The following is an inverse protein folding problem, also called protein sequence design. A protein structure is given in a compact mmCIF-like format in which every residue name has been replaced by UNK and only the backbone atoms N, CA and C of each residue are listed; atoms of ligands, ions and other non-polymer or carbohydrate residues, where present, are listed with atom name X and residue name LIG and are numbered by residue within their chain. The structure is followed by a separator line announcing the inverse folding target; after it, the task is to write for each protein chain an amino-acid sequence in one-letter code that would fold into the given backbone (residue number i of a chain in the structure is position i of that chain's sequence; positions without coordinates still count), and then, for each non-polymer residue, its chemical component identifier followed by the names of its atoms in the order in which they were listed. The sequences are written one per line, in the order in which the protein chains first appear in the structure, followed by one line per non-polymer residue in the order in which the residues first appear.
data_IF_003538527284
#
_entry.id   IF_003538527284
#
_cell.length_a   1.000
_cell.length_b   1.000
_cell.length_c   1.000
_cell.angle_alpha   90.00
_cell.angle_beta   90.00
_cell.angle_gamma   90.00
#
_symmetry.space_group_name_H-M   'P 1'
#
loop_
_entity.id
_entity.type
_entity.pdbx_description
1 polymer ?
#
# COMPACT_ATOMS: atom_id res chain seq x y z
N UNK A 1 -1.12 -1.82 17.12
CA UNK A 1 -0.61 -0.80 15.98
C UNK A 1 -0.87 -1.29 14.66
N UNK A 2 -1.69 -0.94 13.51
CA UNK A 2 -1.64 -1.54 12.82
C UNK A 2 -1.18 -1.48 11.53
N UNK A 3 -0.17 -2.06 11.31
CA UNK A 3 1.21 -1.93 10.45
C UNK A 3 1.04 -2.49 8.52
N UNK A 4 1.23 -2.06 7.44
CA UNK A 4 0.86 -2.92 6.52
C UNK A 4 2.13 -2.62 5.36
N UNK A 5 2.38 -3.84 4.81
CA UNK A 5 4.31 -4.35 4.48
C UNK A 5 3.25 -3.54 3.01
N UNK A 6 4.20 -2.45 2.39
CA UNK A 6 4.27 -1.72 1.35
C UNK A 6 5.44 -2.25 0.23
N UNK A 7 6.05 -2.72 -0.91
CA UNK A 7 6.75 -2.59 -1.81
C UNK A 7 6.51 -1.53 -2.59
N UNK A 8 7.77 -0.68 -3.47
CA UNK A 8 7.88 0.27 -4.34
C UNK A 8 7.67 -0.42 -5.55
N UNK A 9 6.62 -0.02 -6.26
CA UNK A 9 6.30 -0.22 -7.35
C UNK A 9 7.05 0.25 -8.81
N UNK A 10 7.42 -0.84 -9.46
CA UNK A 10 8.68 -0.56 -10.85
C UNK A 10 7.35 -0.92 -12.49
N UNK A 11 6.98 -1.48 -11.80
CA UNK A 11 5.80 -2.24 -12.93
C UNK A 11 4.63 -0.87 -13.51
N UNK A 12 4.76 -0.53 -14.29
CA UNK A 12 3.57 0.67 -15.02
C UNK A 12 2.89 0.10 -15.69
N UNK A 13 1.90 0.59 -15.90
CA UNK A 13 1.06 0.41 -17.73
C UNK A 13 0.37 -0.93 -17.71
N UNK A 14 0.42 -1.78 -18.65
CA UNK A 14 -0.52 -2.89 -19.23
C UNK A 14 -0.08 -3.80 -17.94
N UNK A 15 1.10 -4.43 -17.55
CA UNK A 15 1.44 -5.30 -16.48
C UNK A 15 0.54 -4.92 -15.17
N UNK A 16 0.27 -3.78 -14.76
CA UNK A 16 -0.40 -2.97 -13.16
C UNK A 16 -1.63 -4.75 -13.41
N UNK A 17 -2.50 -5.16 -14.38
CA UNK A 17 -3.45 -5.53 -14.37
C UNK A 17 -3.34 -7.25 -14.39
N UNK A 18 -1.96 -7.72 -14.48
CA UNK A 18 -1.10 -8.90 -13.34
C UNK A 18 -0.98 -8.80 -12.15
N UNK A 19 -0.33 -8.13 -12.41
CA UNK A 19 0.01 -7.59 -10.52
C UNK A 19 -2.19 -7.78 -9.58
N UNK A 20 -3.18 -7.25 -10.19
CA UNK A 20 -3.97 -7.11 -9.35
C UNK A 20 -4.72 -9.25 -9.37
N UNK A 21 -4.23 -9.66 -10.75
CA UNK A 21 -4.85 -11.33 -10.93
C UNK A 21 -3.77 -11.47 -9.81
N UNK A 22 -2.53 -11.78 -9.50
CA UNK A 22 -1.80 -12.44 -8.58
C UNK A 22 -2.33 -11.36 -7.06
N UNK A 23 -3.26 -11.02 -6.55
CA UNK A 23 -3.75 -10.64 -4.85
C UNK A 23 -3.07 -9.64 -4.88
N UNK A 24 -2.68 -8.57 -5.49
CA UNK A 24 -1.54 -7.53 -5.20
C UNK A 24 -2.51 -6.32 -5.54
N UNK A 25 -2.54 -5.37 -4.85
CA UNK A 25 -3.07 -4.00 -5.11
C UNK A 25 -2.06 -2.91 -5.22
N UNK A 26 -2.40 -2.48 -6.13
CA UNK A 26 -1.35 -1.49 -7.14
C UNK A 26 -2.59 0.38 -6.14
N UNK A 27 -1.13 0.42 -5.37
CA UNK A 27 -1.29 1.94 -4.69
C UNK A 27 -0.22 2.99 -4.87
N UNK A 28 -0.71 4.20 -4.52
CA UNK A 28 -0.12 5.46 -4.70
C UNK A 28 -0.22 6.02 -3.20
N UNK A 29 1.30 6.54 -2.15
CA UNK A 29 1.67 6.97 -1.38
C UNK A 29 1.99 8.66 -1.33
N UNK A 30 1.32 9.47 -1.09
CA UNK A 30 1.92 10.98 -1.58
C UNK A 30 1.49 11.47 0.07
N UNK A 31 1.47 12.74 -0.17
CA UNK A 31 1.17 13.76 1.89
C UNK A 31 1.69 15.11 1.12
N UNK A 32 1.42 15.88 2.09
CA UNK A 32 1.94 17.46 1.74
C UNK A 32 3.29 18.05 2.15
N UNK A 33 4.07 17.01 2.57
CA UNK A 33 5.33 16.82 2.32
C UNK A 33 6.84 16.27 1.72
N UNK A 34 5.44 14.96 0.87
CA UNK A 34 6.37 14.15 -0.07
C UNK A 34 5.85 13.72 -1.18
N UNK A 35 6.68 13.31 -1.82
CA UNK A 35 6.60 13.12 -3.75
C UNK A 35 5.62 11.72 -3.59
N UNK A 36 4.77 11.58 -4.08
CA UNK A 36 4.12 10.64 -4.74
C UNK A 36 4.88 9.53 -4.97
N UNK A 37 4.73 8.14 -4.22
CA UNK A 37 5.42 7.02 -4.10
C UNK A 37 4.40 5.82 -4.90
N UNK A 38 4.99 5.44 -5.84
CA UNK A 38 3.98 3.73 -6.37
C UNK A 38 4.29 2.71 -5.73
N UNK A 39 3.57 2.52 -4.91
CA UNK A 39 3.48 1.40 -4.44
C UNK A 39 2.67 0.07 -4.54
N UNK A 40 3.17 -1.39 -4.11
CA UNK A 40 1.85 -2.43 -4.30
C UNK A 40 1.79 -2.70 -2.62
N UNK A 41 0.95 -3.34 -2.33
CA UNK A 41 0.37 -3.81 -1.45
C UNK A 41 0.06 -5.53 -1.52
N UNK A 42 -0.19 -6.25 -0.51
CA UNK A 42 -0.76 -7.38 -0.42
C UNK A 42 -2.49 -7.46 -0.56
N UNK A 43 -3.43 -8.24 -0.83
CA UNK A 43 -4.64 -7.84 -0.73
C UNK A 43 -5.47 -8.56 0.59
N UNK A 44 -4.57 -9.68 0.88
CA UNK A 44 -4.49 -10.39 1.95
C UNK A 44 -4.31 -9.89 2.77
N UNK A 45 -3.23 -8.90 3.05
CA UNK A 45 -2.40 -8.00 4.29
C UNK A 45 -3.85 -7.18 4.65
N UNK A 46 -4.23 -5.99 3.15
CA UNK A 46 -4.81 -5.17 3.57
C UNK A 46 -6.52 -5.24 3.83
N UNK A 47 -6.94 -6.38 3.42
CA UNK A 47 -8.27 -6.89 4.25
C UNK A 47 -8.65 -7.19 5.58
N UNK A 48 -7.29 -7.62 5.90
CA UNK A 48 -6.70 -7.85 7.34
C UNK A 48 -6.84 -7.07 8.13
N UNK A 49 -6.05 -5.65 7.39
CA UNK A 49 -5.93 -4.64 8.27
C UNK A 49 -7.09 -3.19 8.39
N UNK A 50 -8.28 -3.40 6.97
CA UNK A 50 -8.63 -2.92 6.74
C UNK A 50 -10.02 -3.06 7.80
N UNK A 51 -10.26 -4.74 8.58
CA UNK A 51 -11.38 -5.17 9.05
C UNK A 51 -10.61 -4.67 10.73
N UNK A 52 -9.39 -4.55 10.99
CA UNK A 52 -9.57 -4.41 12.16
C UNK A 52 -9.48 -2.80 12.45
N UNK A 53 -8.55 -2.10 11.23
CA UNK A 53 -8.54 -0.59 11.97
C UNK A 53 -9.93 -0.12 11.43
N UNK A 54 -10.84 -0.16 10.63
CA UNK A 54 -11.82 0.53 9.93
C UNK A 54 -11.25 1.24 8.93
N UNK A 55 -12.92 1.65 8.16
CA UNK A 55 -12.94 2.51 6.89
C UNK A 55 -12.06 4.13 7.29
N UNK A 56 -12.21 4.49 8.54
CA UNK A 56 -11.22 5.91 8.68
C UNK A 56 -10.21 6.26 10.04
N UNK A 57 -9.25 5.10 9.69
CA UNK A 57 -7.87 4.90 10.83
C UNK A 57 -6.89 5.02 10.50
N UNK A 58 -5.88 5.58 10.92
CA UNK A 58 -4.35 5.56 10.33
C UNK A 58 -3.71 4.16 10.52
N UNK A 59 -3.09 4.02 9.27
CA UNK A 59 -1.99 2.27 9.15
C UNK A 59 -0.97 2.95 8.88
N UNK A 60 0.16 2.54 9.47
CA UNK A 60 1.47 2.86 9.39
C UNK A 60 1.87 1.59 8.51
N UNK A 61 2.46 2.28 6.96
CA UNK A 61 3.18 1.55 6.17
C UNK A 61 5.01 1.15 6.10
N UNK A 62 5.00 -0.02 6.11
CA UNK A 62 6.31 -0.33 6.49
C UNK A 62 7.23 -1.19 4.92
N UNK A 63 8.04 -0.74 5.02
CA UNK A 63 8.73 -1.61 3.95
C UNK A 63 9.25 -0.35 2.52
N UNK A 64 8.68 1.19 2.65
CA UNK A 64 9.19 1.96 2.18
C UNK A 64 10.41 2.54 3.28
N UNK A 65 11.52 3.29 2.12
CA UNK A 65 12.57 3.43 3.87
C UNK A 65 12.09 4.55 4.43
N UNK A 66 11.47 4.41 5.00
CA UNK A 66 10.54 5.71 6.32
C UNK A 66 9.01 5.25 6.53
N UNK A 67 9.07 4.53 7.86
CA UNK A 67 7.48 4.54 8.40
C UNK A 67 6.91 5.89 8.02
N UNK A 68 5.74 5.37 7.39
CA UNK A 68 4.66 6.38 7.02
C UNK A 68 3.42 6.34 7.44
N UNK A 69 2.73 7.13 8.43
CA UNK A 69 1.45 7.23 8.77
C UNK A 69 0.37 7.68 7.48
N UNK A 70 -0.75 6.80 7.36
CA UNK A 70 -1.38 7.44 6.26
C UNK A 70 -2.66 6.72 6.51
#
# INVERSE_FOLDING_TARGET
MNTLTAEKRDERGKRVHALRVAGRIPAVVYGPKQKSVPIVISLKEFEGVLKKAGESSVVSLAGLEKSFPV
#
